data_IF_650574244817
#
_entry.id   IF_650574244817
#
_cell.length_a   1.000
_cell.length_b   1.000
_cell.length_c   1.000
_cell.angle_alpha   90.00
_cell.angle_beta   90.00
_cell.angle_gamma   90.00
#
_symmetry.space_group_name_H-M   'P 1'
#
loop_
_entity.id
_entity.type
_entity.pdbx_description
1 polymer ?
#
# COMPACT_ATOMS: atom_id res chain seq x y z
N UNK A 1 22.13 -13.51 -6.76
CA UNK A 1 22.24 -12.51 -5.58
C UNK A 1 23.44 -13.50 -4.45
N UNK A 2 24.49 -13.31 -4.09
CA UNK A 2 25.06 -13.81 -2.61
C UNK A 2 24.23 -13.66 -1.69
N UNK A 3 24.56 -14.82 -0.44
CA UNK A 3 24.12 -14.55 0.77
C UNK A 3 24.16 -13.59 1.15
N UNK A 4 23.75 -11.75 1.67
CA UNK A 4 23.52 -11.47 2.60
C UNK A 4 22.79 -11.58 4.19
N UNK A 5 23.57 -11.61 4.82
CA UNK A 5 22.71 -12.27 6.22
C UNK A 5 21.46 -11.38 6.12
N UNK A 6 20.24 -12.04 5.94
CA UNK A 6 18.62 -11.80 6.18
C UNK A 6 18.45 -10.45 6.90
N UNK A 7 19.22 -10.44 7.61
CA UNK A 7 18.68 -9.87 9.19
C UNK A 7 18.09 -10.37 10.15
N UNK A 8 17.19 -11.52 9.85
CA UNK A 8 16.40 -12.31 10.22
C UNK A 8 17.19 -13.22 11.20
N UNK A 9 18.19 -13.82 11.22
CA UNK A 9 18.89 -14.42 11.53
C UNK A 9 19.21 -14.30 13.22
N UNK A 10 19.26 -13.11 13.19
CA UNK A 10 19.56 -12.19 14.48
C UNK A 10 18.41 -11.86 15.09
N UNK A 11 17.59 -12.33 14.99
CA UNK A 11 15.62 -12.43 15.79
C UNK A 11 16.57 -13.03 17.30
N UNK A 12 16.18 -12.39 18.08
CA UNK A 12 16.31 -13.21 19.95
C UNK A 12 14.81 -13.79 20.15
N UNK A 13 15.09 -14.45 21.27
CA UNK A 13 13.92 -14.93 22.06
C UNK A 13 14.21 -14.20 23.43
N UNK A 14 13.00 -13.18 23.53
CA UNK A 14 11.85 -13.23 23.07
C UNK A 14 11.28 -12.61 21.96
N UNK A 15 10.77 -12.66 21.39
CA UNK A 15 10.58 -12.01 19.94
C UNK A 15 10.29 -10.43 20.22
N UNK A 16 10.82 -9.58 19.03
CA UNK A 16 11.08 -8.15 19.57
C UNK A 16 10.40 -7.70 17.52
N UNK A 17 9.13 -7.00 18.25
CA UNK A 17 8.49 -6.51 16.70
C UNK A 17 9.27 -5.38 16.08
N UNK A 18 10.02 -4.86 16.54
CA UNK A 18 11.11 -3.69 15.81
C UNK A 18 12.29 -4.12 15.73
N UNK A 19 12.59 -5.25 15.76
CA UNK A 19 13.64 -5.82 15.80
C UNK A 19 13.46 -6.64 14.33
N UNK A 20 12.75 -7.10 14.32
CA UNK A 20 12.27 -7.31 13.27
C UNK A 20 11.57 -6.93 11.99
N UNK A 21 11.04 -5.56 12.37
CA UNK A 21 10.42 -3.83 11.50
C UNK A 21 11.95 -3.58 10.97
N UNK A 22 13.43 -3.79 11.71
CA UNK A 22 14.54 -3.36 11.03
C UNK A 22 14.99 -4.39 10.16
N UNK A 23 15.20 -5.36 10.67
CA UNK A 23 15.63 -6.80 9.95
C UNK A 23 14.80 -6.27 8.37
N UNK A 24 13.38 -6.38 8.48
CA UNK A 24 12.29 -6.67 6.79
C UNK A 24 12.92 -5.08 6.25
N UNK A 25 12.66 -3.90 7.00
CA UNK A 25 13.22 -2.76 6.38
C UNK A 25 14.18 -3.06 5.07
N UNK A 26 15.57 -3.36 6.04
CA UNK A 26 16.98 -3.73 5.49
C UNK A 26 16.90 -4.50 4.53
N UNK A 27 15.86 -5.77 4.51
CA UNK A 27 15.77 -6.61 3.42
C UNK A 27 15.25 -6.16 2.00
N UNK A 28 13.98 -5.01 2.47
CA UNK A 28 13.23 -4.55 1.10
C UNK A 28 14.09 -3.34 0.59
N UNK A 29 14.79 -2.56 1.05
CA UNK A 29 15.29 -1.29 0.80
C UNK A 29 16.28 -1.65 -0.48
N UNK A 30 16.54 -2.90 -0.60
CA UNK A 30 17.43 -2.61 -1.58
C UNK A 30 16.08 -2.93 -3.22
N UNK A 31 15.07 -3.16 -2.82
CA UNK A 31 14.39 -3.88 -3.77
C UNK A 31 12.88 -2.38 -3.67
N UNK A 32 13.67 -0.94 -3.06
CA UNK A 32 12.54 0.22 -3.80
C UNK A 32 10.96 -0.41 -2.63
N UNK A 33 11.22 -1.04 -1.68
CA UNK A 33 10.26 -0.84 -0.52
C UNK A 33 10.52 -0.99 0.52
N UNK A 34 9.35 -0.81 1.32
CA UNK A 34 9.69 -0.99 3.20
C UNK A 34 8.36 -1.17 3.65
N UNK A 35 8.54 -1.64 5.04
CA UNK A 35 7.67 -2.31 5.82
C UNK A 35 6.77 -1.30 6.34
N UNK A 36 5.53 -1.31 7.12
CA UNK A 36 4.91 -0.37 8.27
C UNK A 36 5.86 -0.30 9.34
N UNK A 37 4.96 0.06 10.69
CA UNK A 37 5.15 0.08 11.98
C UNK A 37 4.28 -1.15 11.87
N UNK A 38 4.79 -2.01 12.84
CA UNK A 38 4.28 -3.37 13.29
C UNK A 38 2.81 -2.98 14.04
N UNK A 39 2.03 -3.99 14.07
CA UNK A 39 0.48 -3.80 14.41
C UNK A 39 -0.07 -5.03 14.73
N UNK A 40 -0.76 -5.26 15.96
CA UNK A 40 -1.32 -6.42 16.56
C UNK A 40 -2.62 -6.68 15.57
N UNK A 41 -2.65 -7.96 15.06
CA UNK A 41 -4.09 -8.57 13.96
C UNK A 41 -5.32 -8.47 14.66
N UNK A 42 -5.32 -8.31 16.26
CA UNK A 42 -6.07 -7.68 16.83
C UNK A 42 -7.03 -6.56 16.38
N UNK A 43 -5.84 -5.83 16.02
CA UNK A 43 -6.40 -4.14 16.48
C UNK A 43 -7.33 -4.12 14.60
N UNK A 44 -6.78 -4.87 13.63
CA UNK A 44 -7.00 -4.81 12.23
C UNK A 44 -8.87 -5.29 12.24
N UNK A 45 -8.89 -6.36 12.61
CA UNK A 45 -9.60 -7.46 12.57
C UNK A 45 -10.78 -6.92 13.76
N UNK A 46 -10.52 -5.73 14.89
CA UNK A 46 -11.60 -5.16 15.68
C UNK A 46 -12.33 -4.08 14.90
N UNK A 47 -11.60 -3.39 14.49
CA UNK A 47 -11.62 -2.34 13.11
C UNK A 47 -12.48 -3.10 12.13
N UNK A 48 -12.41 -4.12 11.15
CA UNK A 48 -13.21 -4.67 10.29
C UNK A 48 -14.49 -5.39 10.90
N UNK A 49 -14.16 -5.55 12.13
CA UNK A 49 -15.59 -6.04 12.63
C UNK A 49 -16.72 -4.68 12.72
N UNK A 50 -16.37 -3.61 13.23
CA UNK A 50 -17.31 -2.33 13.32
C UNK A 50 -17.59 -1.61 11.76
N UNK A 51 -16.25 -2.01 10.63
CA UNK A 51 -16.47 -1.46 9.41
C UNK A 51 -17.12 -2.04 8.21
N UNK A 52 -16.64 -3.36 8.55
CA UNK A 52 -17.28 -4.33 7.54
C UNK A 52 -18.21 -5.44 7.85
N UNK A 53 -19.03 -5.25 9.10
CA UNK A 53 -19.34 -6.64 9.74
C UNK A 53 -18.23 -8.17 9.87
N UNK A 54 -17.76 -7.99 10.28
CA UNK A 54 -16.76 -8.77 10.11
C UNK A 54 -15.96 -9.60 8.98
N UNK A 55 -16.73 -9.06 7.85
CA UNK A 55 -15.89 -9.65 6.53
C UNK A 55 -14.52 -9.04 6.31
N UNK A 56 -13.49 -9.92 5.66
CA UNK A 56 -12.02 -9.12 5.06
C UNK A 56 -11.20 -9.05 6.80
N UNK A 57 -11.82 -10.31 7.75
CA UNK A 57 -11.09 -10.44 8.58
C UNK A 57 -9.84 -11.34 8.53
N UNK A 58 -9.11 -11.20 9.35
CA UNK A 58 -7.15 -11.77 9.07
C UNK A 58 -7.83 -13.28 9.41
N UNK A 59 -6.91 -14.04 9.80
CA UNK A 59 -6.95 -15.57 10.61
C UNK A 59 -5.58 -15.34 11.31
N UNK A 60 -5.75 -15.52 12.94
CA UNK A 60 -4.44 -15.57 13.77
C UNK A 60 -4.84 -15.04 14.73
N UNK A 61 -3.97 -15.40 15.90
CA UNK A 61 -4.39 -15.00 17.23
C UNK A 61 -4.03 -13.57 17.58
N UNK A 62 -5.03 -12.54 18.20
CA UNK A 62 -5.39 -11.16 18.40
C UNK A 62 -3.65 -10.68 18.55
N UNK A 63 -2.69 -10.96 19.48
CA UNK A 63 -1.58 -10.65 19.59
C UNK A 63 -0.73 -11.13 18.66
N UNK A 64 -0.78 -11.75 17.61
CA UNK A 64 0.17 -11.84 16.42
C UNK A 64 0.37 -10.66 15.68
N UNK A 65 1.79 -10.39 15.77
CA UNK A 65 2.32 -9.23 15.09
C UNK A 65 2.19 -9.52 13.49
N UNK A 66 1.85 -8.24 12.62
CA UNK A 66 1.69 -8.15 11.58
C UNK A 66 2.48 -6.87 11.06
N UNK A 67 2.69 -6.76 9.75
CA UNK A 67 3.08 -5.91 8.92
C UNK A 67 2.55 -6.04 7.53
N UNK A 68 2.71 -4.98 7.00
CA UNK A 68 2.60 -4.37 5.56
C UNK A 68 3.80 -4.08 5.08
N UNK A 69 3.76 -4.24 3.55
CA UNK A 69 5.20 -4.35 2.48
C UNK A 69 4.32 -3.03 1.77
N UNK A 70 4.90 -2.16 1.81
CA UNK A 70 5.04 -0.71 0.36
C UNK A 70 6.14 -0.76 -0.65
N UNK A 71 4.88 -0.79 -1.82
CA UNK A 71 6.39 -0.14 -2.80
C UNK A 71 6.35 1.54 -2.97
N UNK A 72 7.44 1.96 -2.88
CA UNK A 72 7.91 3.40 -2.71
C UNK A 72 7.97 3.85 -3.78
N UNK A 73 8.17 5.35 -4.20
CA UNK A 73 8.79 5.84 -5.68
C UNK A 73 9.89 5.43 -5.69
N UNK A 74 10.38 4.71 -7.18
CA UNK A 74 11.73 4.25 -7.90
C UNK A 74 11.19 2.46 -7.96
N UNK A 75 10.30 2.07 -7.49
CA UNK A 75 10.04 0.43 -7.34
C UNK A 75 9.60 0.20 -8.82
N UNK A 76 9.56 0.97 -10.03
CA UNK A 76 9.56 0.57 -11.44
C UNK A 76 10.83 0.17 -11.46
N UNK A 77 12.19 0.59 -10.73
CA UNK A 77 13.35 -0.49 -10.90
C UNK A 77 13.73 -1.73 -10.45
N UNK A 78 12.64 -2.07 -9.61
CA UNK A 78 12.78 -3.50 -9.13
C UNK A 78 11.96 -4.31 -10.28
N UNK A 79 10.52 -3.81 -10.68
CA UNK A 79 9.71 -4.80 -11.86
C UNK A 79 10.56 -4.42 -13.66
N UNK A 80 11.76 -3.63 -13.70
CA UNK A 80 12.37 -3.56 -14.67
C UNK A 80 13.67 -4.69 -14.69
N UNK A 81 14.15 -4.72 -13.42
CA UNK A 81 15.39 -5.80 -13.31
C UNK A 81 14.43 -7.27 -13.24
N UNK A 82 13.53 -7.46 -12.60
CA UNK A 82 12.74 -8.25 -12.78
C UNK A 82 12.22 -9.05 -14.09
N UNK A 83 11.83 -8.03 -14.93
CA UNK A 83 11.13 -8.44 -16.27
C UNK A 83 12.19 -8.35 -17.39
N UNK A 84 13.94 -7.82 -16.87
CA UNK A 84 15.06 -8.07 -17.80
C UNK A 84 15.38 -9.38 -17.45
N UNK A 85 15.25 -10.64 -16.32
CA UNK A 85 15.80 -11.84 -15.64
C UNK A 85 14.47 -12.64 -16.34
N UNK A 86 12.98 -12.34 -16.61
CA UNK A 86 12.31 -13.02 -16.60
C UNK A 86 11.37 -13.02 -17.82
N UNK A 87 11.08 -11.92 -18.12
CA UNK A 87 10.49 -12.03 -19.34
C UNK A 87 8.63 -12.10 -19.12
N UNK A 88 8.07 -12.09 -18.25
CA UNK A 88 6.96 -12.12 -18.19
C UNK A 88 6.13 -12.20 -18.76
N UNK A 89 4.74 -12.94 -19.22
CA UNK A 89 3.87 -12.49 -20.54
C UNK A 89 3.11 -11.42 -19.73
N UNK A 90 2.25 -11.26 -18.63
CA UNK A 90 1.43 -10.68 -18.07
C UNK A 90 1.64 -9.99 -16.91
N UNK A 91 1.11 -9.43 -16.09
CA UNK A 91 0.72 -9.41 -14.79
C UNK A 91 2.38 -8.85 -13.93
N UNK A 92 2.93 -7.60 -15.18
CA UNK A 92 4.31 -7.65 -15.00
C UNK A 92 5.07 -7.11 -13.71
N UNK A 93 3.80 -6.25 -12.75
CA UNK A 93 4.10 -5.35 -11.87
C UNK A 93 3.84 -6.51 -10.69
N UNK A 94 2.79 -7.20 -10.77
CA UNK A 94 2.04 -8.37 -9.43
C UNK A 94 3.42 -10.13 -9.77
N UNK A 95 3.82 -10.01 -10.62
CA UNK A 95 5.00 -11.20 -10.73
C UNK A 95 6.36 -10.91 -10.46
N UNK A 96 6.58 -9.45 -10.83
CA UNK A 96 7.90 -8.70 -9.60
C UNK A 96 7.53 -9.28 -8.00
N UNK A 97 6.27 -8.50 -7.98
CA UNK A 97 5.95 -8.28 -6.37
C UNK A 97 6.04 -9.95 -5.62
N UNK A 98 5.30 -10.70 -6.93
CA UNK A 98 5.14 -12.39 -6.08
C UNK A 98 6.33 -13.01 -6.01
N UNK A 99 7.52 -12.79 -7.13
CA UNK A 99 8.68 -13.51 -6.87
C UNK A 99 9.46 -12.66 -4.78
N UNK A 100 9.09 -11.61 -5.14
CA UNK A 100 9.98 -11.03 -3.68
C UNK A 100 9.46 -11.61 -2.51
N UNK A 101 7.44 -11.52 -2.93
CA UNK A 101 7.11 -12.65 -1.63
C UNK A 101 7.04 -13.43 -1.14
N UNK A 102 7.54 -14.46 -2.42
CA UNK A 102 8.38 -15.41 -2.33
C UNK A 102 9.56 -15.69 -1.94
N UNK A 103 10.65 -15.12 -2.16
CA UNK A 103 11.86 -14.98 -2.28
C UNK A 103 11.60 -14.48 0.10
N UNK A 104 11.01 -13.55 0.09
CA UNK A 104 10.84 -13.75 1.80
C UNK A 104 10.13 -14.35 2.75
N UNK A 105 9.45 -15.03 1.80
CA UNK A 105 8.71 -16.30 2.43
C UNK A 105 10.11 -17.51 2.65
N UNK A 106 10.84 -17.63 1.62
CA UNK A 106 12.14 -18.66 1.68
C UNK A 106 13.33 -18.20 3.02
N UNK A 107 13.20 -16.57 3.31
CA UNK A 107 14.29 -16.36 4.74
C UNK A 107 13.47 -15.66 5.60
N UNK A 108 12.01 -15.87 6.07
CA UNK A 108 11.78 -15.35 7.63
C UNK A 108 11.89 -16.92 8.06
N UNK A 109 12.23 -16.66 9.80
CA UNK A 109 12.44 -18.49 10.08
C UNK A 109 11.00 -18.58 10.32
N UNK A 110 11.08 -20.56 10.04
CA UNK A 110 10.04 -21.07 9.91
C UNK A 110 9.01 -20.95 11.89
N UNK A 111 9.75 -20.71 12.54
CA UNK A 111 9.69 -20.89 13.88
C UNK A 111 8.36 -19.41 13.95
N UNK A 112 8.18 -18.56 13.49
CA UNK A 112 7.33 -17.58 13.37
C UNK A 112 5.72 -17.62 12.82
N UNK A 113 5.87 -18.77 11.99
CA UNK A 113 4.54 -19.51 10.99
C UNK A 113 3.95 -17.94 10.56
N UNK A 114 5.15 -17.66 9.51
CA UNK A 114 4.67 -16.66 8.81
C UNK A 114 3.97 -16.72 7.72
N UNK A 115 2.44 -15.94 7.51
CA UNK A 115 1.55 -15.72 7.16
C UNK A 115 1.73 -14.88 5.62
N UNK A 116 2.16 -15.02 4.28
CA UNK A 116 2.18 -13.84 3.52
C UNK A 116 1.49 -13.62 2.45
N UNK A 117 0.65 -12.37 2.94
CA UNK A 117 0.14 -12.18 1.24
C UNK A 117 0.05 -11.19 0.46
N UNK A 118 -0.48 -11.47 -1.12
CA UNK A 118 -0.21 -10.54 -1.89
C UNK A 118 -1.60 -9.61 -1.95
N UNK A 119 -1.38 -8.13 -1.87
CA UNK A 119 -2.62 -7.39 -1.33
C UNK A 119 -3.12 -7.00 -2.22
N UNK A 120 -2.73 -7.16 -3.62
CA UNK A 120 -3.04 -6.82 -4.98
C UNK A 120 -4.40 -8.03 -5.52
N UNK A 121 -4.19 -9.17 -4.88
CA UNK A 121 -4.73 -10.48 -5.09
C UNK A 121 -6.00 -10.81 -4.35
N UNK A 122 -7.01 -10.78 -4.95
CA UNK A 122 -8.00 -11.37 -4.06
C UNK A 122 -9.42 -11.73 -5.36
N UNK A 123 -10.52 -12.60 -4.79
CA UNK A 123 -10.70 -12.54 -3.28
C UNK A 123 -10.04 -13.01 -2.76
N UNK A 124 -10.17 -13.13 -0.94
CA UNK A 124 -10.69 -11.91 -0.13
C UNK A 124 -9.54 -10.71 -0.48
N UNK A 125 -9.94 -9.32 -0.83
CA UNK A 125 -9.07 -8.47 -0.62
C UNK A 125 -8.59 -7.94 0.61
N UNK A 126 -7.82 -7.75 1.34
CA UNK A 126 -7.02 -7.25 2.20
C UNK A 126 -7.77 -5.71 2.29
N UNK A 127 -8.33 -5.17 3.33
CA UNK A 127 -8.66 -3.92 3.19
C UNK A 127 -7.04 -3.18 4.40
N UNK A 128 -6.14 -2.61 3.00
CA UNK A 128 -5.12 -2.42 3.22
C UNK A 128 -4.73 -0.79 3.83
N UNK A 129 -6.26 -0.30 3.82
CA UNK A 129 -6.72 1.59 4.30
C UNK A 129 -6.50 0.86 5.91
N UNK A 130 -6.98 0.29 6.52
CA UNK A 130 -7.43 -0.06 7.75
C UNK A 130 -5.87 -0.25 8.13
N UNK A 131 -5.05 -0.85 7.30
CA UNK A 131 -3.58 -1.67 7.91
C UNK A 131 -3.26 -0.65 8.36
N UNK A 132 -2.88 0.39 7.38
CA UNK A 132 -1.99 2.08 7.37
C UNK A 132 -2.47 2.43 8.62
N UNK A 133 -3.80 3.04 8.93
CA UNK A 133 -4.69 3.78 9.26
C UNK A 133 -4.42 2.82 11.24
N UNK A 134 -4.61 1.73 11.49
CA UNK A 134 -4.27 1.31 13.03
C UNK A 134 -2.78 1.30 13.43
N UNK A 135 -2.01 1.15 12.34
CA UNK A 135 -0.44 1.15 12.90
C UNK A 135 0.28 2.31 12.87
N UNK A 136 -0.76 3.33 12.61
CA UNK A 136 -0.28 4.59 12.31
C UNK A 136 1.06 4.92 11.40
N UNK A 137 1.17 4.44 10.20
CA UNK A 137 2.01 4.85 9.18
C UNK A 137 1.52 5.78 8.50
N UNK A 138 0.28 5.83 7.94
CA UNK A 138 -0.70 6.90 7.66
C UNK A 138 -1.60 7.16 7.51
N UNK A 139 -2.38 8.32 7.49
CA UNK A 139 -3.69 9.14 7.55
C UNK A 139 -4.46 8.86 6.72
N UNK A 140 -5.82 8.07 7.09
CA UNK A 140 -6.73 7.93 6.17
C UNK A 140 -7.78 8.68 6.52
N UNK A 141 -8.16 9.26 5.53
CA UNK A 141 -9.51 10.59 5.33
C UNK A 141 -10.02 9.85 4.86
N UNK A 142 -11.64 10.11 5.27
CA UNK A 142 -12.84 10.35 4.67
C UNK A 142 -13.10 11.59 4.51
N UNK A 143 -14.59 11.71 3.82
CA UNK A 143 -15.37 12.73 4.04
C UNK A 143 -16.02 13.29 5.13
N UNK A 144 -16.37 12.05 6.21
CA UNK A 144 -16.73 12.65 7.03
C UNK A 144 -16.25 12.97 8.54
N UNK A 145 -14.07 12.78 8.47
CA UNK A 145 -13.41 13.33 9.50
C UNK A 145 -13.30 15.03 8.90
N UNK A 146 -13.63 15.48 7.89
CA UNK A 146 -13.39 16.83 7.79
C UNK A 146 -14.51 17.78 8.99
N UNK A 147 -14.45 18.45 9.62
CA UNK A 147 -15.18 19.35 10.31
C UNK A 147 -15.52 20.95 10.20
N UNK A 148 -14.56 21.29 8.75
CA UNK A 148 -15.09 22.72 8.37
C UNK A 148 -16.14 22.87 8.03
N UNK A 149 -16.71 24.33 8.55
CA UNK A 149 -17.99 24.90 8.20
C UNK A 149 -18.96 24.49 7.03
N UNK A 150 -17.76 24.64 6.15
CA UNK A 150 -18.12 24.38 4.69
C UNK A 150 -18.21 23.13 4.09
N UNK A 151 -18.25 21.96 5.14
CA UNK A 151 -17.97 20.50 4.77
C UNK A 151 -19.13 20.02 4.03
N UNK A 152 -20.17 20.28 4.56
CA UNK A 152 -21.84 19.90 4.16
C UNK A 152 -21.47 20.12 2.39
N UNK A 153 -21.64 21.02 2.43
CA UNK A 153 -22.31 22.19 1.12
C UNK A 153 -21.01 21.01 0.42
N UNK A 154 -19.35 21.27 0.27
CA UNK A 154 -18.86 20.25 -0.46
C UNK A 154 -18.92 19.10 -0.45
N UNK A 155 -19.56 19.03 0.14
CA UNK A 155 -19.93 17.11 0.73
C UNK A 155 -20.55 16.60 -0.64
N UNK A 156 -21.93 17.40 -0.53
CA UNK A 156 -23.07 17.01 -1.81
C UNK A 156 -22.70 17.42 -3.20
N UNK A 157 -22.09 19.00 -3.05
CA UNK A 157 -21.48 19.28 -4.36
C UNK A 157 -20.12 18.34 -5.41
N UNK A 158 -20.04 17.48 -4.08
CA UNK A 158 -18.86 16.43 -4.87
C UNK A 158 -19.63 15.16 -5.20
N UNK A 159 -20.39 14.89 -4.13
CA UNK A 159 -21.17 13.34 -4.23
C UNK A 159 -22.11 13.49 -5.45
N UNK A 160 -22.64 14.77 -5.84
CA UNK A 160 -23.70 15.08 -7.58
C UNK A 160 -22.40 15.04 -8.33
N UNK A 161 -21.98 15.81 -8.79
CA UNK A 161 -20.55 15.64 -9.43
C UNK A 161 -20.32 14.22 -9.80
N UNK A 162 -20.09 12.88 -8.63
CA UNK A 162 -19.44 11.95 -8.69
C UNK A 162 -20.54 11.16 -9.80
N UNK A 163 -22.07 11.14 -9.21
CA UNK A 163 -22.92 10.94 -9.99
C UNK A 163 -22.96 10.90 -11.22
N UNK A 164 -23.21 11.78 -11.71
CA UNK A 164 -23.28 13.24 -13.34
C UNK A 164 -21.42 12.07 -14.20
N UNK A 165 -20.57 11.86 -13.23
CA UNK A 165 -19.86 11.21 -14.18
C UNK A 165 -19.00 10.45 -13.86
N UNK A 166 -19.25 9.33 -13.41
CA UNK A 166 -19.18 8.21 -12.89
C UNK A 166 -20.01 7.52 -14.19
N UNK A 167 -19.29 6.28 -15.00
CA UNK A 167 -19.87 5.38 -15.85
C UNK A 167 -20.46 4.46 -15.23
N UNK A 168 -21.64 4.46 -15.29
CA UNK A 168 -22.70 2.94 -14.58
C UNK A 168 -22.09 1.55 -14.56
N UNK A 169 -21.50 1.38 -16.03
CA UNK A 169 -20.93 -0.25 -16.05
C UNK A 169 -19.69 0.13 -15.63
N UNK A 170 -18.85 1.17 -14.63
CA UNK A 170 -18.12 0.93 -14.24
C UNK A 170 -18.27 0.71 -12.47
N UNK A 171 -19.11 1.31 -12.27
CA UNK A 171 -19.60 2.05 -10.66
C UNK A 171 -20.93 1.40 -10.29
N UNK A 172 -21.71 0.95 -11.38
CA UNK A 172 -22.93 0.54 -10.95
C UNK A 172 -23.80 1.33 -11.60
N UNK A 173 -25.36 1.15 -11.20
CA UNK A 173 -26.66 1.81 -11.25
C UNK A 173 -27.06 2.26 -10.69
N UNK A 174 -26.49 2.05 -9.05
CA UNK A 174 -27.38 2.99 -8.33
C UNK A 174 -26.66 4.05 -7.75
N UNK A 175 -27.36 4.90 -7.23
CA UNK A 175 -27.09 6.30 -7.23
C UNK A 175 -26.19 6.56 -5.91
N UNK A 176 -26.37 5.63 -4.52
CA UNK A 176 -25.92 5.56 -3.44
C UNK A 176 -24.22 5.30 -3.96
N UNK A 177 -23.92 4.34 -4.61
CA UNK A 177 -22.65 3.58 -5.14
C UNK A 177 -21.65 4.86 -6.24
N UNK A 178 -22.44 5.38 -7.10
CA UNK A 178 -22.22 6.74 -7.48
C UNK A 178 -21.91 7.65 -7.27
N UNK A 179 -22.46 7.97 -5.54
CA UNK A 179 -22.30 9.45 -4.84
C UNK A 179 -21.30 9.02 -4.42
N UNK A 180 -21.06 7.92 -3.89
CA UNK A 180 -20.17 7.14 -2.76
C UNK A 180 -18.40 7.83 -2.81
N UNK A 181 -17.98 8.49 -2.12
CA UNK A 181 -16.95 9.57 -2.10
C UNK A 181 -16.01 8.24 -0.64
N UNK A 182 -15.12 7.76 -1.90
CA UNK A 182 -13.99 7.01 -1.47
C UNK A 182 -13.12 7.53 -0.17
N UNK A 183 -12.81 7.25 0.71
CA UNK A 183 -11.12 7.32 1.57
C UNK A 183 -10.30 6.94 0.82
N UNK A 184 -9.29 7.22 1.48
CA UNK A 184 -7.95 7.08 0.69
C UNK A 184 -6.66 7.70 2.15
N UNK A 185 -5.82 6.95 1.96
CA UNK A 185 -4.65 6.75 3.00
C UNK A 185 -3.56 7.64 2.47
N UNK A 186 -3.08 9.00 3.40
CA UNK A 186 -2.05 9.68 2.78
C UNK A 186 -0.76 9.69 3.84
N UNK A 187 0.28 8.82 3.51
CA UNK A 187 1.56 8.83 4.08
C UNK A 187 1.75 10.32 4.30
N UNK A 188 2.87 10.34 5.72
CA UNK A 188 3.33 11.94 5.94
C UNK A 188 4.59 12.21 5.12
N UNK A 189 5.50 10.96 4.67
CA UNK A 189 6.86 11.10 3.69
C UNK A 189 6.24 11.54 2.51
N UNK A 190 5.32 10.48 2.08
CA UNK A 190 5.45 10.11 0.51
C UNK A 190 4.06 10.43 -0.21
N UNK A 191 3.41 11.34 0.53
CA UNK A 191 2.07 11.94 0.53
C UNK A 191 1.37 10.21 -0.05
N UNK A 192 0.43 10.27 -0.96
CA UNK A 192 -0.16 9.57 -2.02
C UNK A 192 1.29 8.85 -2.84
N UNK A 193 2.11 8.67 -2.99
CA UNK A 193 2.71 8.38 -3.98
C UNK A 193 3.89 6.83 -3.40
N UNK A 194 2.87 6.31 -2.86
CA UNK A 194 3.36 4.65 -2.58
C UNK A 194 1.88 3.64 -2.58
N UNK A 195 2.03 2.58 -2.72
CA UNK A 195 0.99 1.37 -2.68
C UNK A 195 1.40 0.29 -1.88
N UNK A 196 0.62 -0.05 -1.02
CA UNK A 196 0.89 -1.52 -0.87
C UNK A 196 0.83 -2.80 -1.61
N UNK A 197 1.70 -3.11 -0.97
CA UNK A 197 1.70 -4.80 -2.05
C UNK A 197 1.74 -5.94 -1.72
N UNK A 198 2.10 -5.98 0.18
CA UNK A 198 2.13 -7.45 0.98
C UNK A 198 1.77 -6.95 1.99
N UNK A 199 1.23 -8.08 2.77
CA UNK A 199 0.79 -8.67 4.59
C UNK A 199 1.80 -10.16 4.28
N UNK A 200 2.59 -9.04 6.14
CA UNK A 200 3.24 -10.08 6.72
C UNK A 200 2.72 -10.63 7.93
N UNK A 201 1.97 -11.71 8.45
CA UNK A 201 1.16 -11.90 10.03
C UNK A 201 1.91 -12.93 10.34
N UNK A 202 3.05 -12.71 11.19
CA UNK A 202 3.55 -13.68 12.06
C UNK A 202 2.76 -14.29 13.37
N UNK A 203 2.13 -15.68 12.92
CA UNK A 203 1.26 -16.27 14.03
C UNK A 203 1.87 -16.79 15.45
N UNK A 204 3.42 -16.74 15.33
CA UNK A 204 4.25 -17.29 16.22
C UNK A 204 5.01 -15.79 17.05
N UNK A 205 4.71 -14.71 16.11
CA UNK A 205 5.73 -13.35 16.84
C UNK A 205 4.39 -12.88 17.19
N UNK A 206 4.57 -12.85 18.74
CA UNK A 206 3.26 -12.48 19.42
C UNK A 206 4.03 -11.06 20.20
N UNK A 207 3.08 -10.19 20.18
CA UNK A 207 3.49 -9.12 21.37
C UNK A 207 2.61 -8.05 21.74
N UNK A 208 1.67 -9.11 22.57
CA UNK A 208 0.38 -8.50 23.45
C UNK A 208 0.76 -7.08 24.51
N UNK A 209 2.52 -6.59 24.56
CA UNK A 209 2.08 -5.38 24.89
C UNK A 209 2.66 -3.79 24.20
N UNK A 210 2.49 -4.70 22.53
CA UNK A 210 2.31 -3.89 21.71
C UNK A 210 1.39 -2.64 21.98
N UNK A 211 1.70 -1.42 22.59
CA UNK A 211 0.62 -0.16 22.38
C UNK A 211 -0.14 0.35 20.71
N UNK A 212 -1.04 0.11 20.72
CA UNK A 212 -1.79 0.98 19.63
C UNK A 212 -1.58 2.48 19.29
N UNK A 213 -0.68 2.91 18.35
CA UNK A 213 -0.96 3.86 18.12
C UNK A 213 -1.81 5.54 18.39
N UNK A 214 -2.09 6.20 18.93
CA UNK A 214 -2.80 7.34 17.83
C UNK A 214 -3.13 6.94 16.67
N UNK A 215 -4.46 7.38 15.59
CA UNK A 215 -4.49 7.82 14.56
C UNK A 215 -3.45 8.93 14.34
N UNK A 216 -2.83 9.07 12.48
CA UNK A 216 -2.40 10.09 12.71
C UNK A 216 -3.33 11.19 12.11
N UNK A 217 -3.22 12.51 12.43
CA UNK A 217 -3.93 13.74 12.17
C UNK A 217 -3.29 14.75 12.04
N UNK A 218 -2.64 14.90 10.57
CA UNK A 218 -1.65 15.83 9.78
C UNK A 218 -1.77 16.68 8.92
N UNK A 219 -3.31 16.38 8.02
CA UNK A 219 -3.47 16.99 7.33
C UNK A 219 -4.53 18.19 8.06
N UNK A 220 -4.43 18.97 7.44
CA UNK A 220 -6.01 20.30 7.19
C UNK A 220 -6.99 19.67 6.33
N UNK A 221 -8.11 20.46 7.15
CA UNK A 221 -9.34 20.15 6.55
C UNK A 221 -9.57 20.45 5.50
N UNK A 222 -8.95 21.75 4.48
CA UNK A 222 -8.51 22.14 3.16
C UNK A 222 -7.62 21.62 2.78
N UNK A 223 -6.85 20.70 3.10
CA UNK A 223 -6.30 19.52 2.24
C UNK A 223 -7.18 18.51 2.06
N UNK A 224 -7.68 17.81 3.25
CA UNK A 224 -8.36 16.75 3.27
C UNK A 224 -9.30 17.20 1.76
N UNK A 225 -10.07 17.58 1.95
CA UNK A 225 -10.85 17.88 1.10
C UNK A 225 -10.80 18.60 -0.84
N UNK A 226 -9.63 19.11 -0.77
CA UNK A 226 -8.88 18.87 -1.91
C UNK A 226 -8.28 17.42 -2.25
N UNK A 227 -7.50 16.70 -1.78
CA UNK A 227 -7.43 15.46 -1.92
C UNK A 227 -8.48 14.41 -2.10
N UNK A 228 -9.92 14.43 -0.96
CA UNK A 228 -10.70 13.58 -1.58
C UNK A 228 -11.62 13.84 -3.10
N UNK A 229 -11.56 15.02 -3.37
CA UNK A 229 -12.39 15.52 -4.56
C UNK A 229 -10.96 15.16 -5.65
N UNK A 230 -9.82 15.11 -5.39
CA UNK A 230 -8.86 14.99 -6.87
C UNK A 230 -8.90 12.69 -6.66
N UNK A 231 -8.63 12.75 -5.56
CA UNK A 231 -8.76 11.09 -5.49
C UNK A 231 -10.35 10.36 -6.33
N UNK A 232 -10.83 10.97 -5.85
CA UNK A 232 -12.71 10.26 -6.12
C UNK A 232 -13.19 11.21 -8.02
N UNK A 233 -12.44 12.12 -8.23
CA UNK A 233 -12.94 12.61 -9.93
C UNK A 233 -11.84 12.11 -10.59
N UNK A 234 -10.65 12.66 -9.98
CA UNK A 234 -9.49 12.90 -11.00
C UNK A 234 -8.31 12.21 -10.74
N UNK A 235 -8.34 10.60 -10.39
CA UNK A 235 -7.10 9.64 -9.86
C UNK A 235 -6.05 9.68 -10.25
N UNK A 236 -5.94 9.46 -12.03
CA UNK A 236 -5.37 8.98 -13.11
C UNK A 236 -4.21 10.23 -13.18
N UNK A 237 -4.47 11.73 -12.67
CA UNK A 237 -3.65 12.82 -13.17
C UNK A 237 -3.21 12.76 -11.79
N UNK A 238 -3.12 11.89 -10.52
CA UNK A 238 -2.46 11.76 -9.46
C UNK A 238 -1.84 12.81 -8.63
N UNK A 239 -2.61 14.33 -9.00
CA UNK A 239 -2.63 15.26 -7.75
C UNK A 239 -3.01 15.03 -6.57
N UNK A 240 -4.01 14.36 -6.49
CA UNK A 240 -3.97 13.98 -4.97
C UNK A 240 -3.15 13.24 -4.08
N UNK A 241 -2.22 12.66 -4.51
CA UNK A 241 -0.82 12.18 -4.05
C UNK A 241 0.12 12.98 -3.81
N UNK A 242 -0.04 14.46 -3.96
CA UNK A 242 0.82 15.40 -3.60
C UNK A 242 0.70 15.92 -2.48
N UNK A 243 1.18 16.18 -1.30
CA UNK A 243 1.19 17.37 0.10
C UNK A 243 2.04 18.47 -0.38
N UNK A 244 1.37 19.28 0.10
CA UNK A 244 2.29 21.15 0.32
C UNK A 244 3.51 21.45 -0.06
N UNK A 245 4.36 20.55 0.82
CA UNK A 245 5.52 20.83 1.20
C UNK A 245 6.09 19.33 0.73
N UNK A 246 5.92 18.89 -0.69
CA UNK A 246 5.95 17.31 -0.78
C UNK A 246 7.52 17.09 -1.53
N UNK A 247 8.49 17.04 -0.87
CA UNK A 247 9.62 16.69 -1.50
C UNK A 247 9.77 15.61 -2.68
N UNK A 248 10.94 16.49 -4.05
CA UNK A 248 10.76 15.52 -5.43
C UNK A 248 10.87 14.35 -5.54
N UNK A 249 12.50 13.58 -4.72
CA UNK A 249 12.62 12.52 -4.48
C UNK A 249 11.71 11.51 -3.90
N UNK A 250 10.36 12.11 -3.41
CA UNK A 250 9.56 11.23 -2.62
C UNK A 250 8.18 10.90 -3.89
N UNK A 251 8.46 11.73 -4.68
CA UNK A 251 7.26 10.77 -6.02
C UNK A 251 8.14 10.31 -7.17
N UNK A 252 6.90 9.63 -7.96
CA UNK A 252 6.85 9.01 -8.88
C UNK A 252 7.92 9.44 -10.22
N UNK A 253 9.15 9.35 -10.39
CA UNK A 253 9.71 10.03 -11.60
C UNK A 253 8.44 10.36 -12.75
N UNK A 254 9.15 10.83 -13.59
CA UNK A 254 8.19 10.79 -14.88
C UNK A 254 7.94 9.32 -15.71
N UNK A 255 8.98 9.02 -15.57
CA UNK A 255 8.84 7.45 -16.26
C UNK A 255 7.91 6.58 -15.51
N UNK A 256 7.69 6.45 -14.25
CA UNK A 256 7.28 5.88 -13.35
C UNK A 256 6.02 6.29 -13.32
N UNK A 257 5.14 7.59 -13.09
CA UNK A 257 3.95 8.12 -13.49
C UNK A 257 3.55 7.61 -14.96
N UNK A 258 4.22 8.03 -16.21
CA UNK A 258 3.72 7.41 -17.20
C UNK A 258 3.68 5.90 -17.54
N UNK A 259 4.56 4.97 -16.94
CA UNK A 259 4.44 3.63 -16.36
C UNK A 259 2.97 3.07 -15.98
N UNK A 260 2.97 3.24 -14.68
CA UNK A 260 1.93 3.65 -13.92
C UNK A 260 0.50 3.59 -13.60
N UNK A 261 0.54 5.05 -14.96
CA UNK A 261 -0.74 5.58 -15.57
C UNK A 261 -1.09 5.26 -16.50
N UNK A 262 -0.39 4.31 -17.62
CA UNK A 262 -0.18 3.23 -18.61
C UNK A 262 -1.81 2.43 -18.51
N UNK A 263 -2.85 2.57 -18.53
CA UNK A 263 -3.84 1.24 -18.99
C UNK A 263 -3.84 0.14 -19.36
N UNK A 264 -2.83 0.02 -20.81
CA UNK A 264 -2.52 -0.60 -21.67
C UNK A 264 -1.63 -1.55 -21.30
N UNK A 265 -1.75 -3.30 -21.31
CA UNK A 265 -0.99 -3.70 -20.70
C UNK A 265 -0.01 -4.18 -21.81
N UNK A 266 0.14 -4.05 -23.33
CA UNK A 266 1.43 -3.75 -24.33
C UNK A 266 2.06 -2.48 -24.29
N UNK A 267 1.89 -1.67 -24.32
CA UNK A 267 2.66 -0.59 -24.07
C UNK A 267 3.21 -0.50 -22.82
N UNK A 268 2.80 -1.01 -21.78
CA UNK A 268 3.60 -1.20 -20.14
C UNK A 268 4.83 -2.38 -21.04
N UNK A 269 4.14 -3.30 -21.49
CA UNK A 269 5.30 -4.19 -22.20
C UNK A 269 6.23 -3.66 -22.78
N UNK A 270 5.85 -2.35 -23.74
CA UNK A 270 6.78 -2.11 -24.76
C UNK A 270 7.64 -1.30 -23.90
N UNK A 271 7.49 -0.16 -23.05
CA UNK A 271 8.17 0.54 -22.09
C UNK A 271 9.01 -0.63 -21.87
N UNK A 272 9.00 -1.46 -21.01
CA UNK A 272 9.58 -2.46 -20.54
C UNK A 272 10.90 -2.94 -21.55
N UNK A 273 10.80 -3.19 -22.14
CA UNK A 273 11.03 -3.82 -23.51
C UNK A 273 12.60 -2.82 -23.80
N UNK A 274 11.94 -1.36 -24.02
CA UNK A 274 12.80 -0.48 -23.70
C UNK A 274 13.54 -0.29 -23.02
N UNK A 275 13.19 -0.45 -21.98
CA UNK A 275 14.24 0.05 -20.84
C UNK A 275 15.50 -0.97 -20.79
N UNK A 276 14.81 -2.30 -20.73
CA UNK A 276 16.04 -3.52 -20.86
C UNK A 276 16.92 -3.20 -22.13
N UNK A 277 16.42 -2.75 -23.22
CA UNK A 277 17.49 -2.48 -24.45
C UNK A 277 18.79 -1.74 -24.11
N UNK A 278 18.18 -0.56 -22.84
CA UNK A 278 19.08 0.26 -22.52
C UNK A 278 20.11 -0.04 -21.29
N UNK A 279 20.11 -1.85 -20.81
CA UNK A 279 20.79 -1.71 -19.74
C UNK A 279 22.10 -2.58 -19.86
N UNK A 280 22.91 -2.04 -19.27
CA UNK A 280 24.72 -2.63 -20.12
C UNK A 280 24.51 -3.60 -20.01
N UNK A 281 25.21 -4.43 -21.13
CA UNK A 281 24.91 -5.70 -21.09
C UNK A 281 25.94 -6.27 -19.78
N UNK A 282 25.35 -7.15 -19.40
CA UNK A 282 25.92 -7.43 -17.93
C UNK A 282 27.29 -8.07 -18.16
N UNK A 283 28.19 -7.85 -17.64
CA UNK A 283 29.81 -8.20 -17.59
C UNK A 283 29.71 -9.55 -16.76
#
# INVERSE_FOLDING_TARGET
MGGASSGFDQLQEPFDSRQFQQALSQWLAPLRMDCTKPLLLGWYNHTRAVTADGTQKLEGPDDAVAFAICSLPRYLDTVVDYYARKRPAKDLVDAATNEILEQLRAVIPASLDAQIINTDVGPPYVHVQTVGAVCGEDQHIEAKDVQSDGRKEWQEDLEDRLEETRDPKMWGTESEMRRKIFGVNIHPVWGGWYAYRGLIVLRNGKQASLQKPEPLDFLKDEDKMRILTEYNQRHQMCLWRDLPDHAPENRYSPEEFFFFTETSPDKRRRFLDLKVSHLPAAV
#
